data_IF_617634435093
#
_entry.id   IF_617634435093
#
_cell.length_a   1.000
_cell.length_b   1.000
_cell.length_c   1.000
_cell.angle_alpha   90.00
_cell.angle_beta   90.00
_cell.angle_gamma   90.00
#
_symmetry.space_group_name_H-M   'P 1'
#
loop_
_entity.id
_entity.type
_entity.pdbx_description
1 polymer ?
#
# COMPACT_ATOMS: atom_id res chain seq x y z
N UNK A 1 30.22 8.64 14.98
CA UNK A 1 29.49 9.48 14.10
C UNK A 1 27.68 9.92 14.79
N UNK A 2 27.59 11.05 14.76
CA UNK A 2 26.70 11.41 15.77
C UNK A 2 25.23 11.35 15.00
N UNK A 3 24.25 10.41 15.92
CA UNK A 3 23.21 9.92 15.34
C UNK A 3 21.91 11.78 15.37
N UNK A 4 21.50 11.65 14.24
CA UNK A 4 20.81 13.10 14.65
C UNK A 4 19.73 12.46 15.23
N UNK A 5 19.83 13.50 16.31
CA UNK A 5 18.71 13.52 17.42
C UNK A 5 17.21 13.44 16.95
N UNK A 6 16.95 13.07 16.00
CA UNK A 6 15.85 13.18 15.22
C UNK A 6 15.30 11.87 14.48
N UNK A 7 13.71 11.63 13.69
CA UNK A 7 13.54 10.66 12.76
C UNK A 7 14.15 10.72 11.70
N UNK A 8 14.81 9.59 10.86
CA UNK A 8 15.53 9.92 9.93
C UNK A 8 14.86 10.35 9.09
N UNK A 9 15.76 10.74 8.13
CA UNK A 9 15.05 11.15 6.66
C UNK A 9 14.28 10.08 5.76
N UNK A 10 14.98 8.45 5.81
CA UNK A 10 14.38 7.73 5.06
C UNK A 10 12.99 7.28 5.35
N UNK A 11 13.23 7.20 7.08
CA UNK A 11 11.56 7.50 7.01
C UNK A 11 10.14 7.69 7.43
N UNK A 12 10.86 9.28 7.07
CA UNK A 12 10.02 10.33 6.38
C UNK A 12 9.49 9.95 4.94
N UNK A 13 10.70 9.58 4.47
CA UNK A 13 10.32 9.30 2.99
C UNK A 13 9.92 7.93 2.49
N UNK A 14 9.73 6.62 3.27
CA UNK A 14 9.25 5.72 3.29
C UNK A 14 7.75 6.19 4.16
N UNK A 15 7.38 6.66 4.82
CA UNK A 15 6.29 7.30 5.22
C UNK A 15 5.06 7.61 3.73
N UNK A 16 5.90 9.09 3.29
CA UNK A 16 5.21 9.48 1.94
C UNK A 16 5.06 8.68 1.25
N UNK A 17 6.23 8.11 0.87
CA UNK A 17 5.87 6.87 -0.71
C UNK A 17 4.58 5.90 -0.18
N UNK A 18 4.46 5.57 0.91
CA UNK A 18 3.40 4.68 1.64
C UNK A 18 2.13 5.65 2.00
N UNK A 19 2.34 6.83 1.78
CA UNK A 19 1.39 7.85 1.87
C UNK A 19 0.41 7.75 1.01
N UNK A 20 1.11 8.01 -0.46
CA UNK A 20 0.84 8.13 -1.66
C UNK A 20 0.30 6.83 -2.18
N UNK A 21 0.87 5.53 -2.22
CA UNK A 21 0.49 4.29 -2.43
C UNK A 21 -0.95 3.69 -1.95
N UNK A 22 -0.79 3.81 -0.82
CA UNK A 22 -2.57 3.71 -0.43
C UNK A 22 -3.48 4.32 -1.16
N UNK A 23 -3.93 5.38 -1.48
CA UNK A 23 -4.86 5.79 -2.37
C UNK A 23 -4.65 5.37 -3.74
N UNK A 24 -3.66 5.32 -4.27
CA UNK A 24 -3.57 4.60 -5.44
C UNK A 24 -3.86 3.57 -5.76
N UNK A 25 -3.51 2.26 -4.73
CA UNK A 25 -4.02 0.89 -4.58
C UNK A 25 -5.77 0.80 -3.98
N UNK A 26 -5.87 1.80 -3.49
CA UNK A 26 -7.48 1.55 -3.66
C UNK A 26 -8.18 2.00 -4.93
N UNK A 27 -7.87 3.39 -5.67
CA UNK A 27 -8.42 3.50 -6.88
C UNK A 27 -8.28 2.02 -7.76
N UNK A 28 -7.17 1.25 -7.60
CA UNK A 28 -6.84 0.35 -8.18
C UNK A 28 -7.77 -1.04 -8.19
N UNK A 29 -8.13 -0.66 -6.52
CA UNK A 29 -8.85 -2.28 -6.41
C UNK A 29 -10.77 -1.65 -6.67
N UNK A 30 -10.86 -0.47 -6.82
CA UNK A 30 -12.01 0.09 -7.12
C UNK A 30 -12.51 -0.22 -8.27
N UNK A 31 -11.46 0.36 -9.17
CA UNK A 31 -11.35 0.15 -11.00
C UNK A 31 -11.96 -1.43 -11.29
N UNK A 32 -11.02 -2.48 -10.09
CA UNK A 32 -10.83 -3.85 -10.32
C UNK A 32 -12.62 -4.16 -10.16
N UNK A 33 -13.21 -3.49 -8.56
CA UNK A 33 -14.05 -4.01 -8.48
C UNK A 33 -15.41 -3.80 -9.11
N UNK A 34 -15.19 -2.89 -10.04
CA UNK A 34 -16.44 -2.04 -10.73
C UNK A 34 -16.15 -2.72 -12.41
N UNK A 35 -15.53 -3.76 -12.32
CA UNK A 35 -15.45 -4.22 -14.13
C UNK A 35 -15.03 -5.41 -14.25
N UNK A 36 -14.83 -6.33 -12.83
CA UNK A 36 -15.14 -7.14 -12.82
C UNK A 36 -16.34 -8.24 -12.72
N UNK A 37 -16.97 -9.03 -13.10
CA UNK A 37 -18.17 -9.69 -13.10
C UNK A 37 -18.83 -10.22 -11.69
N UNK A 38 -19.98 -9.49 -11.19
CA UNK A 38 -19.92 -10.53 -9.90
C UNK A 38 -21.00 -11.39 -9.72
N UNK A 39 -20.53 -12.54 -9.00
CA UNK A 39 -21.49 -13.86 -8.87
C UNK A 39 -22.32 -13.38 -7.47
N UNK A 40 -23.47 -12.80 -7.53
CA UNK A 40 -24.41 -12.97 -6.03
C UNK A 40 -24.99 -11.91 -5.92
N UNK A 41 -25.39 -11.32 -5.40
CA UNK A 41 -26.53 -10.13 -4.87
C UNK A 41 -25.27 -8.69 -4.78
N UNK A 42 -25.06 -7.77 -6.23
CA UNK A 42 -23.85 -7.29 -6.37
C UNK A 42 -24.13 -5.86 -5.06
N UNK A 43 -25.27 -5.82 -4.35
CA UNK A 43 -25.09 -4.42 -3.38
C UNK A 43 -24.59 -5.11 -2.31
N UNK A 44 -24.72 -6.31 -1.89
CA UNK A 44 -24.23 -7.23 -0.64
C UNK A 44 -22.74 -7.50 -0.89
N UNK A 45 -21.97 -7.69 -2.38
CA UNK A 45 -21.21 -7.33 -2.79
C UNK A 45 -20.15 -6.22 -2.40
N UNK A 46 -20.71 -5.41 -3.28
CA UNK A 46 -20.07 -4.10 -3.10
C UNK A 46 -19.83 -3.40 -2.23
N UNK A 47 -21.00 -3.68 -0.95
CA UNK A 47 -21.16 -2.51 0.28
C UNK A 47 -20.02 -3.71 1.14
N UNK A 48 -19.76 -5.08 1.05
CA UNK A 48 -18.71 -5.53 1.54
C UNK A 48 -17.31 -5.27 1.18
N UNK A 49 -17.04 -5.54 -0.29
CA UNK A 49 -15.64 -4.86 -0.22
C UNK A 49 -15.72 -3.67 -0.49
N UNK A 50 -16.76 -2.52 -0.20
CA UNK A 50 -15.91 -1.20 0.40
C UNK A 50 -15.64 -0.94 1.90
N UNK A 51 -16.90 -1.82 2.74
CA UNK A 51 -16.12 -2.04 4.71
C UNK A 51 -14.69 -2.36 4.45
N UNK A 52 -14.62 -3.83 3.68
CA UNK A 52 -13.25 -4.38 3.77
C UNK A 52 -12.14 -3.61 3.21
N UNK A 53 -12.80 -2.41 2.08
CA UNK A 53 -11.67 -1.60 1.68
C UNK A 53 -10.88 -0.57 2.47
N UNK A 54 -12.08 0.19 3.25
CA UNK A 54 -12.24 0.96 4.07
C UNK A 54 -11.39 0.97 5.45
N UNK A 55 -11.79 -0.63 5.95
CA UNK A 55 -11.06 -1.24 7.12
C UNK A 55 -9.48 -1.55 7.12
N UNK A 56 -8.90 -2.46 5.57
CA UNK A 56 -7.65 -2.09 5.08
C UNK A 56 -7.25 -1.12 4.88
N UNK A 57 -7.67 0.05 4.54
CA UNK A 57 -7.06 1.29 4.42
C UNK A 57 -6.88 2.17 5.63
N UNK A 58 -7.50 2.03 6.57
CA UNK A 58 -7.51 2.37 7.76
C UNK A 58 -6.45 1.86 8.72
N UNK A 59 -6.40 0.87 8.54
CA UNK A 59 -5.32 -0.84 9.35
C UNK A 59 -3.90 0.07 8.70
N UNK A 60 -3.63 -0.09 6.92
CA UNK A 60 -2.52 0.30 6.60
C UNK A 60 -2.73 1.69 7.18
N UNK A 61 -3.07 2.97 7.10
CA UNK A 61 -2.65 3.84 8.03
C UNK A 61 -2.25 3.71 9.19
N UNK A 62 -3.14 3.10 10.36
CA UNK A 62 -2.39 2.81 11.26
C UNK A 62 -1.38 2.74 11.51
N UNK A 63 -0.63 1.65 10.82
CA UNK A 63 0.31 1.01 11.11
C UNK A 63 1.54 2.39 10.33
N UNK A 64 1.19 3.08 9.47
CA UNK A 64 1.93 4.17 8.72
C UNK A 64 2.02 5.25 9.71
N UNK A 65 1.54 5.23 11.10
CA UNK A 65 1.31 6.24 12.13
C UNK A 65 2.16 5.81 13.22
N UNK A 66 2.49 4.18 13.64
CA UNK A 66 3.06 3.73 14.21
C UNK A 66 4.19 3.52 13.58
N UNK A 67 4.43 3.56 12.62
CA UNK A 67 6.24 3.12 11.77
C UNK A 67 6.55 4.84 12.41
N UNK A 68 6.01 5.80 11.86
CA UNK A 68 6.70 7.28 12.52
C UNK A 68 6.96 7.53 13.47
N UNK A 69 6.84 6.70 14.69
CA UNK A 69 6.68 6.44 15.95
C UNK A 69 8.06 5.83 16.38
N UNK A 70 8.49 4.87 15.57
CA UNK A 70 9.75 4.06 15.70
C UNK A 70 8.94 2.18 16.01
N UNK A 71 7.59 1.93 15.76
CA UNK A 71 6.95 1.10 16.16
C UNK A 71 7.97 -0.44 14.89
N UNK A 72 8.49 -1.35 16.08
CA UNK A 72 9.45 -2.33 15.17
C UNK A 72 8.47 -3.12 13.99
N UNK A 73 7.22 -3.83 14.81
CA UNK A 73 6.65 -4.52 13.99
C UNK A 73 5.67 -3.92 13.27
N UNK A 74 5.46 -2.55 12.98
CA UNK A 74 4.98 -1.80 11.56
C UNK A 74 5.86 -1.85 10.76
N UNK A 75 7.21 -2.10 10.53
CA UNK A 75 7.74 -2.65 9.21
C UNK A 75 8.01 -3.81 8.58
N UNK A 76 7.46 -4.30 9.48
CA UNK A 76 7.22 -6.33 8.86
C UNK A 76 5.98 -6.41 8.43
N UNK A 77 4.54 -5.96 9.05
CA UNK A 77 3.43 -6.00 8.60
C UNK A 77 3.47 -5.03 7.54
N UNK A 78 4.56 -3.90 7.09
CA UNK A 78 3.69 -2.80 5.75
C UNK A 78 4.47 -3.98 5.22
N UNK A 79 5.67 -4.20 5.30
CA UNK A 79 6.47 -4.98 4.01
C UNK A 79 5.59 -6.72 3.62
N UNK A 80 5.29 -7.36 4.47
CA UNK A 80 4.26 -8.36 4.22
C UNK A 80 3.02 -7.75 3.72
N UNK A 81 2.32 -7.25 4.04
CA UNK A 81 0.98 -6.80 3.15
C UNK A 81 1.43 -5.87 1.81
N UNK A 82 2.34 -5.09 1.79
CA UNK A 82 2.69 -4.33 0.68
C UNK A 82 3.38 -5.45 -0.34
N UNK A 83 4.35 -6.43 0.35
CA UNK A 83 4.54 -7.38 -0.86
C UNK A 83 3.14 -8.29 -1.79
N UNK A 84 2.18 -8.95 -0.89
CA UNK A 84 0.91 -9.23 -0.90
C UNK A 84 0.05 -8.31 -1.81
N UNK A 85 -0.10 -6.96 -1.33
CA UNK A 85 -1.31 -6.00 -2.55
C UNK A 85 -0.19 -6.11 -3.62
N UNK A 86 1.64 -6.13 -3.98
CA UNK A 86 2.15 -5.94 -5.28
C UNK A 86 1.69 -7.24 -6.13
N UNK A 87 1.68 -8.35 -5.36
CA UNK A 87 1.65 -9.55 -6.11
C UNK A 87 0.12 -9.61 -6.71
N UNK A 88 -1.33 -9.46 -5.64
CA UNK A 88 -2.23 -9.24 -6.26
C UNK A 88 -2.36 -8.18 -7.70
N UNK A 89 -1.82 -7.05 -7.44
CA UNK A 89 -1.93 -6.00 -8.49
C UNK A 89 -1.31 -6.58 -10.11
N UNK A 90 -0.31 -6.82 -9.59
CA UNK A 90 0.42 -7.70 -11.06
C UNK A 90 -0.32 -8.86 -11.39
N UNK A 91 -1.21 -10.15 -10.37
CA UNK A 91 -1.92 -10.64 -10.71
C UNK A 91 -2.84 -10.63 -11.86
N UNK A 92 -3.49 -9.05 -11.57
CA UNK A 92 -5.13 -8.48 -12.25
C UNK A 92 -4.30 -7.54 -13.40
N UNK A 93 -2.91 -7.41 -13.68
CA UNK A 93 -2.46 -6.62 -15.03
C UNK A 93 -3.25 -6.34 -16.07
N UNK A 94 -3.18 -8.21 -16.21
CA UNK A 94 -3.92 -8.44 -17.95
C UNK A 94 -5.45 -9.19 -17.62
N UNK A 95 -5.93 -8.91 -16.80
CA UNK A 95 -7.71 -9.26 -16.62
C UNK A 95 -8.17 -8.30 -18.14
N UNK A 96 -9.29 -9.04 -18.36
CA UNK A 96 -10.37 -8.31 -19.24
C UNK A 96 -11.13 -6.67 -18.87
N UNK A 97 -10.55 -6.07 -19.17
CA UNK A 97 -11.20 -4.73 -18.89
C UNK A 97 -11.54 -3.76 -20.00
N UNK A 98 -12.54 -2.52 -20.28
CA UNK A 98 -12.29 -1.40 -21.01
C UNK A 98 -11.17 -0.98 -21.37
N UNK A 99 -10.82 0.03 -22.28
CA UNK A 99 -9.45 0.78 -22.34
C UNK A 99 -9.19 1.74 -21.13
N UNK A 100 -10.42 2.06 -21.20
CA UNK A 100 -10.11 3.43 -19.64
C UNK A 100 -10.28 2.88 -18.45
N UNK A 101 -10.58 1.52 -18.14
CA UNK A 101 -10.39 0.85 -16.74
C UNK A 101 -8.99 0.58 -16.70
N UNK A 102 -8.50 -0.13 -17.99
CA UNK A 102 -7.61 -0.85 -18.03
C UNK A 102 -6.15 0.25 -17.79
N UNK A 103 -6.25 1.26 -18.43
CA UNK A 103 -5.08 2.55 -18.46
C UNK A 103 -5.36 2.67 -16.74
N UNK A 104 -6.08 3.05 -16.66
CA UNK A 104 -6.72 3.34 -14.59
C UNK A 104 -6.07 2.48 -13.41
N UNK A 105 -6.28 0.95 -14.20
CA UNK A 105 -5.73 0.17 -13.18
C UNK A 105 -4.02 0.19 -13.65
N UNK A 106 -3.97 -0.15 -14.46
CA UNK A 106 -2.36 -0.32 -14.81
C UNK A 106 -1.70 0.73 -14.45
N UNK A 107 -2.05 2.14 -14.38
CA UNK A 107 -1.52 3.44 -13.82
C UNK A 107 -1.09 3.53 -12.58
N UNK A 108 -2.60 3.25 -11.78
CA UNK A 108 -2.47 2.99 -10.31
C UNK A 108 -1.71 1.58 -9.60
N UNK A 109 -1.75 0.87 -10.23
CA UNK A 109 -1.27 -0.51 -9.81
C UNK A 109 0.48 -0.90 -10.07
N UNK A 110 1.09 0.29 -11.15
CA UNK A 110 2.30 0.10 -11.21
C UNK A 110 3.24 1.37 -10.15
N UNK A 111 2.46 2.76 -10.39
CA UNK A 111 2.86 3.89 -9.54
C UNK A 111 2.74 2.90 -7.76
N UNK A 112 1.72 2.64 -7.67
CA UNK A 112 1.39 2.17 -6.40
C UNK A 112 2.53 1.25 -5.95
N UNK A 113 2.51 0.34 -6.87
CA UNK A 113 3.39 -1.15 -6.15
C UNK A 113 5.04 -0.56 -6.40
N UNK A 114 5.24 0.23 -6.99
CA UNK A 114 6.95 1.08 -7.01
C UNK A 114 6.55 1.82 -5.47
N UNK A 115 6.04 2.65 -5.59
CA UNK A 115 5.71 3.42 -4.29
C UNK A 115 6.34 2.38 -2.93
N UNK A 116 5.27 1.19 -2.45
CA UNK A 116 5.44 0.21 -2.04
C UNK A 116 6.78 0.16 -1.39
N UNK A 117 7.36 -0.36 -3.20
CA UNK A 117 8.69 -1.13 -3.04
C UNK A 117 9.43 -0.33 -2.31
N UNK A 118 9.64 0.82 -3.17
CA UNK A 118 10.94 1.66 -2.42
C UNK A 118 10.54 2.84 -1.15
N UNK A 119 8.99 2.74 -0.42
CA UNK A 119 8.65 2.30 0.79
C UNK A 119 9.34 1.11 1.47
N UNK A 120 9.63 -0.18 1.39
CA UNK A 120 9.89 -0.81 1.76
C UNK A 120 11.84 -0.89 1.82
N UNK A 121 11.88 -0.74 0.85
CA UNK A 121 13.63 -0.36 0.20
C UNK A 121 14.43 0.36 1.47
N UNK A 122 13.80 1.73 1.02
CA UNK A 122 14.24 2.78 2.08
C UNK A 122 14.24 2.63 3.91
N UNK A 123 12.99 2.06 4.18
CA UNK A 123 12.75 1.55 5.46
C UNK A 123 13.58 0.58 5.80
N UNK A 124 14.47 -0.16 5.22
CA UNK A 124 15.62 -1.36 5.34
C UNK A 124 17.00 -0.58 5.13
N UNK A 125 17.14 0.46 5.25
CA UNK A 125 18.11 0.87 5.07
C UNK A 125 19.24 1.09 6.42
N UNK A 126 20.20 1.65 6.26
CA UNK A 126 21.05 1.21 7.79
C UNK A 126 20.34 2.53 8.95
N UNK A 127 20.29 3.42 8.49
CA UNK A 127 19.54 5.00 9.40
C UNK A 127 18.26 4.38 9.88
N UNK A 128 17.20 4.26 8.76
CA UNK A 128 15.93 3.30 9.10
C UNK A 128 15.52 2.55 10.60
N UNK A 129 17.08 1.49 10.02
CA UNK A 129 16.95 0.57 10.47
C UNK A 129 17.45 0.81 12.33
N UNK A 130 18.27 1.03 12.23
CA UNK A 130 18.87 1.78 13.36
C UNK A 130 17.59 2.44 14.59
N UNK A 131 16.99 3.37 13.49
CA UNK A 131 15.70 3.89 14.58
C UNK A 131 15.01 3.17 14.66
N UNK A 132 14.73 2.08 14.17
CA UNK A 132 13.26 1.03 14.42
C UNK A 132 14.32 -0.08 15.76
N UNK A 133 15.30 -0.02 16.13
CA UNK A 133 16.20 -0.67 16.87
C UNK A 133 16.65 -0.49 18.14
N UNK A 134 16.70 1.09 18.43
CA UNK A 134 16.83 1.47 19.71
C UNK A 134 15.50 1.27 20.65
#
# INVERSE_FOLDING_TARGET
MTAPAGRPEDVDTGFWLWLVALPLMMIGYVVDLVTVPVHGPAVLVYGVSAIFLVVVASVALTFLLLMRVGYRWARTVLSGGGTATIVYAVSNLFADRPPAAAMAYAGTAIVGSVCIAGGVFVLHRQDAHAFFVR
#
